data_IF_041001660814
#
_entry.id   IF_041001660814
#
_cell.length_a   1.000
_cell.length_b   1.000
_cell.length_c   1.000
_cell.angle_alpha   90.00
_cell.angle_beta   90.00
_cell.angle_gamma   90.00
#
_symmetry.space_group_name_H-M   'P 1'
#
loop_
_entity.id
_entity.type
_entity.pdbx_description
1 polymer ?
#
# COMPACT_ATOMS: atom_id res chain seq x y z
N UNK A 1 -1.34 -46.57 -65.82
CA UNK A 1 -1.05 -46.53 -63.89
C UNK A 1 -2.82 -45.95 -63.62
N UNK A 2 -3.64 -46.33 -62.95
CA UNK A 2 -4.78 -45.50 -63.11
C UNK A 2 -4.98 -44.98 -61.52
N UNK A 3 -5.72 -43.60 -61.84
CA UNK A 3 -5.92 -42.41 -60.70
C UNK A 3 -6.91 -42.05 -60.96
N UNK A 4 -8.39 -42.68 -60.45
CA UNK A 4 -9.49 -41.59 -59.92
C UNK A 4 -8.95 -40.37 -59.11
N UNK A 5 -9.90 -39.51 -59.31
CA UNK A 5 -9.83 -38.18 -58.72
C UNK A 5 -11.02 -38.09 -58.08
N UNK A 6 -11.28 -38.31 -56.84
CA UNK A 6 -12.78 -38.36 -56.23
C UNK A 6 -12.93 -36.56 -55.54
N UNK A 7 -13.68 -36.06 -56.56
CA UNK A 7 -14.40 -34.36 -55.88
C UNK A 7 -14.97 -34.68 -54.63
N UNK A 8 -14.36 -34.34 -53.13
CA UNK A 8 -15.27 -34.22 -52.27
C UNK A 8 -15.48 -32.46 -52.20
N UNK A 9 -17.21 -32.82 -51.81
CA UNK A 9 -17.86 -31.76 -51.76
C UNK A 9 -17.62 -30.81 -50.41
N UNK A 10 -16.93 -29.96 -49.82
CA UNK A 10 -16.98 -29.52 -48.57
C UNK A 10 -18.34 -28.45 -48.68
N UNK A 11 -19.06 -28.43 -48.62
CA UNK A 11 -20.25 -27.71 -47.51
C UNK A 11 -19.80 -26.80 -46.55
N UNK A 12 -19.87 -25.64 -46.77
CA UNK A 12 -19.79 -24.75 -46.09
C UNK A 12 -20.60 -23.87 -45.31
N UNK A 13 -21.16 -24.72 -43.74
CA UNK A 13 -22.44 -24.25 -43.85
C UNK A 13 -21.21 -22.98 -42.99
N UNK A 14 -21.85 -21.97 -43.11
CA UNK A 14 -22.00 -20.58 -42.55
C UNK A 14 -23.34 -20.56 -40.76
N UNK A 15 -21.96 -20.38 -40.18
CA UNK A 15 -22.99 -20.66 -38.75
C UNK A 15 -22.84 -18.95 -38.17
N UNK A 16 -23.84 -18.37 -37.98
CA UNK A 16 -23.80 -16.86 -37.70
C UNK A 16 -24.15 -16.68 -36.36
N UNK A 17 -22.93 -16.86 -36.18
CA UNK A 17 -22.92 -16.87 -34.36
C UNK A 17 -23.52 -15.13 -34.31
N UNK A 18 -24.41 -14.47 -33.89
CA UNK A 18 -25.16 -14.01 -33.40
C UNK A 18 -24.49 -13.82 -31.68
N UNK A 19 -23.38 -12.91 -31.82
CA UNK A 19 -22.91 -12.46 -30.40
C UNK A 19 -24.24 -11.46 -29.87
N UNK A 20 -24.99 -12.09 -28.98
CA UNK A 20 -25.44 -11.11 -27.71
C UNK A 20 -24.62 -10.68 -26.79
N UNK A 21 -24.32 -9.18 -27.56
CA UNK A 21 -23.57 -8.29 -26.76
C UNK A 21 -24.67 -7.67 -26.07
N UNK A 22 -23.78 -7.88 -24.18
CA UNK A 22 -24.84 -7.88 -23.27
C UNK A 22 -24.74 -5.71 -22.78
N UNK A 23 -25.75 -5.43 -22.93
CA UNK A 23 -26.15 -3.82 -22.94
C UNK A 23 -25.41 -3.65 -22.43
N UNK A 24 -25.13 -2.33 -22.22
CA UNK A 24 -23.93 -2.04 -21.24
C UNK A 24 -25.32 -0.69 -20.30
N UNK A 25 -25.10 -0.66 -19.21
CA UNK A 25 -26.00 0.28 -18.69
C UNK A 25 -26.18 1.44 -18.63
N UNK A 26 -27.03 2.58 -18.97
CA UNK A 26 -26.64 3.65 -19.36
C UNK A 26 -27.60 5.05 -18.31
N UNK A 27 -26.86 5.42 -17.48
CA UNK A 27 -27.12 6.28 -16.52
C UNK A 27 -28.47 7.43 -17.39
N UNK A 28 -28.36 7.75 -18.33
CA UNK A 28 -28.82 9.10 -19.49
C UNK A 28 -29.73 8.59 -19.72
N UNK A 29 -29.98 7.61 -20.01
CA UNK A 29 -31.73 6.98 -20.30
C UNK A 29 -32.64 6.34 -18.99
N UNK A 30 -32.13 5.83 -18.11
CA UNK A 30 -32.26 6.07 -16.54
C UNK A 30 -32.77 7.53 -16.02
N UNK A 31 -32.32 8.38 -15.58
CA UNK A 31 -32.28 9.72 -15.54
C UNK A 31 -33.30 10.41 -16.57
N UNK A 32 -33.51 9.90 -17.37
CA UNK A 32 -34.81 10.38 -18.28
C UNK A 32 -36.09 10.03 -18.04
N UNK A 33 -36.13 8.50 -17.49
CA UNK A 33 -37.04 7.87 -16.91
C UNK A 33 -37.42 8.18 -16.02
N UNK A 34 -36.72 8.61 -14.78
CA UNK A 34 -36.53 9.10 -13.30
C UNK A 34 -37.28 10.72 -13.02
N UNK A 35 -36.95 11.50 -14.11
CA UNK A 35 -37.51 13.09 -13.76
C UNK A 35 -37.21 13.53 -12.95
N UNK A 36 -35.57 13.98 -12.40
CA UNK A 36 -35.06 14.35 -11.59
C UNK A 36 -35.54 13.93 -10.04
N UNK A 37 -35.50 12.74 -10.59
CA UNK A 37 -35.54 11.72 -8.74
C UNK A 37 -34.16 11.60 -8.47
N UNK A 38 -33.89 11.73 -6.56
CA UNK A 38 -32.83 12.13 -6.25
C UNK A 38 -31.45 10.71 -7.03
N UNK A 39 -30.20 11.02 -7.19
CA UNK A 39 -29.46 9.84 -6.95
C UNK A 39 -29.38 8.71 -5.62
N UNK A 40 -29.92 8.97 -5.30
CA UNK A 40 -30.07 8.23 -4.02
C UNK A 40 -31.29 7.24 -4.11
N UNK A 41 -31.94 7.27 -5.06
CA UNK A 41 -33.16 6.25 -5.71
C UNK A 41 -32.15 5.18 -6.05
N UNK A 42 -31.14 5.29 -6.53
CA UNK A 42 -30.50 4.06 -6.67
C UNK A 42 -29.11 3.71 -6.19
N UNK A 43 -28.39 4.83 -5.46
CA UNK A 43 -27.12 5.22 -4.88
C UNK A 43 -27.35 5.16 -3.45
N UNK A 44 -27.75 4.33 -2.33
CA UNK A 44 -28.12 4.31 -1.29
C UNK A 44 -26.66 4.55 -0.44
N UNK A 45 -27.07 5.98 0.78
CA UNK A 45 -25.90 6.60 1.44
C UNK A 45 -25.42 5.07 2.19
N UNK A 46 -23.90 4.72 2.19
CA UNK A 46 -23.39 3.66 3.54
C UNK A 46 -23.47 2.33 2.19
N UNK A 47 -23.76 2.12 0.97
CA UNK A 47 -23.63 1.00 0.45
C UNK A 47 -21.96 0.88 0.20
N UNK A 48 -21.46 -0.26 0.47
CA UNK A 48 -20.27 -1.06 0.32
C UNK A 48 -19.53 -0.61 -1.10
N UNK A 49 -20.51 -0.62 -1.96
CA UNK A 49 -20.47 -0.41 -3.37
C UNK A 49 -21.10 0.93 -4.15
N UNK A 50 -20.39 1.65 -5.17
CA UNK A 50 -21.09 2.47 -5.99
C UNK A 50 -21.77 2.01 -6.64
N UNK A 51 -21.66 0.57 -7.03
CA UNK A 51 -22.85 0.00 -7.95
C UNK A 51 -23.73 -0.77 -7.13
N UNK A 52 -25.11 -0.31 -7.03
CA UNK A 52 -26.23 -0.90 -6.76
C UNK A 52 -26.30 -2.05 -6.50
N UNK A 53 -27.09 -2.66 -5.24
CA UNK A 53 -27.62 -4.11 -4.88
C UNK A 53 -28.66 -4.47 -6.23
N UNK A 54 -28.39 -5.35 -7.08
CA UNK A 54 -29.41 -6.33 -7.60
C UNK A 54 -30.86 -5.85 -7.28
N UNK A 55 -31.19 -5.80 -5.73
CA UNK A 55 -32.75 -5.76 -5.26
C UNK A 55 -33.06 -4.32 -5.79
N UNK A 56 -32.27 -3.38 -6.08
CA UNK A 56 -32.89 -1.68 -6.56
C UNK A 56 -33.02 -1.88 -8.08
N UNK A 57 -32.40 -2.80 -8.51
CA UNK A 57 -33.27 -2.67 -9.58
C UNK A 57 -34.03 -3.45 -10.28
N UNK A 58 -34.26 -4.93 -9.07
CA UNK A 58 -35.61 -5.82 -9.37
C UNK A 58 -37.00 -4.95 -8.61
N UNK A 59 -36.44 -3.89 -8.35
CA UNK A 59 -38.44 -2.67 -7.89
C UNK A 59 -38.57 -2.64 -9.21
N UNK A 60 -37.93 -2.57 -10.07
CA UNK A 60 -38.71 -1.43 -11.80
C UNK A 60 -38.29 -2.68 -12.71
N UNK A 61 -37.33 -3.29 -12.71
CA UNK A 61 -36.65 -4.55 -14.17
C UNK A 61 -36.92 -6.09 -13.28
N UNK A 62 -37.24 -7.24 -14.40
CA UNK A 62 -37.01 -8.86 -14.00
C UNK A 62 -35.92 -8.83 -14.34
N UNK A 63 -35.24 -9.88 -13.20
CA UNK A 63 -34.24 -10.47 -12.90
C UNK A 63 -33.54 -11.15 -14.48
N UNK A 64 -34.25 -12.20 -15.34
CA UNK A 64 -33.41 -11.86 -16.88
C UNK A 64 -33.51 -11.00 -17.41
N UNK A 65 -33.85 -9.37 -17.74
CA UNK A 65 -33.48 -8.15 -18.03
C UNK A 65 -31.78 -8.17 -17.48
N UNK A 66 -31.45 -8.14 -15.96
CA UNK A 66 -30.57 -7.52 -15.03
C UNK A 66 -28.75 -8.47 -15.27
N UNK A 67 -29.47 -10.11 -15.98
CA UNK A 67 -28.36 -10.59 -16.05
C UNK A 67 -27.80 -10.78 -17.32
N UNK A 68 -28.29 -9.68 -18.20
CA UNK A 68 -27.82 -9.23 -19.86
C UNK A 68 -27.24 -7.67 -19.72
N UNK A 69 -27.11 -6.75 -18.75
CA UNK A 69 -26.42 -6.24 -18.18
C UNK A 69 -25.55 -5.91 -17.55
N UNK A 70 -24.36 -4.93 -18.98
CA UNK A 70 -22.90 -4.64 -18.17
C UNK A 70 -22.45 -3.31 -17.55
N UNK A 71 -21.94 -3.32 -16.45
CA UNK A 71 -21.26 -1.95 -15.44
C UNK A 71 -20.15 -1.68 -15.76
N UNK A 72 -19.74 -0.95 -16.94
CA UNK A 72 -18.67 -0.26 -16.76
C UNK A 72 -17.80 0.19 -15.63
N UNK A 73 -18.30 1.21 -15.13
CA UNK A 73 -18.48 2.09 -13.95
C UNK A 73 -17.07 1.66 -12.78
N UNK A 74 -16.74 0.20 -13.22
CA UNK A 74 -15.49 -0.21 -11.76
C UNK A 74 -14.03 -0.08 -11.57
N UNK A 75 -13.78 0.29 -12.97
CA UNK A 75 -12.56 0.86 -13.10
C UNK A 75 -11.81 2.06 -12.07
N UNK A 76 -12.67 3.36 -11.60
CA UNK A 76 -12.17 4.25 -11.18
C UNK A 76 -12.30 4.41 -9.50
N UNK A 77 -13.24 3.54 -9.64
CA UNK A 77 -13.53 3.31 -7.68
C UNK A 77 -13.07 2.23 -6.95
N UNK A 78 -11.48 2.05 -7.53
CA UNK A 78 -10.58 1.21 -6.70
C UNK A 78 -9.86 1.62 -5.29
N UNK A 79 -9.55 0.31 -4.69
CA UNK A 79 -8.96 0.37 -3.55
C UNK A 79 -7.21 1.36 -3.72
N UNK A 80 -6.96 1.93 -4.98
CA UNK A 80 -5.64 2.56 -5.67
C UNK A 80 -5.91 3.78 -6.03
N UNK A 81 -6.98 3.95 -6.38
CA UNK A 81 -7.67 5.16 -6.98
C UNK A 81 -6.49 6.73 -6.71
N UNK A 82 -6.60 6.98 -5.75
CA UNK A 82 -5.66 7.25 -5.31
C UNK A 82 -4.34 7.93 -5.67
N UNK A 83 -3.89 6.52 -6.13
CA UNK A 83 -2.61 6.75 -6.80
C UNK A 83 -2.67 6.54 -8.67
N UNK A 84 -3.55 6.47 -8.90
CA UNK A 84 -3.90 5.88 -10.34
C UNK A 84 -4.99 7.12 -11.32
N UNK A 85 -6.01 7.74 -10.37
CA UNK A 85 -7.01 8.73 -10.84
C UNK A 85 -5.80 9.71 -11.88
N UNK A 86 -4.89 10.04 -11.37
CA UNK A 86 -4.31 11.19 -12.37
C UNK A 86 -3.87 11.06 -14.34
N UNK A 87 -4.21 9.90 -14.73
CA UNK A 87 -4.29 9.31 -16.35
C UNK A 87 -5.68 9.45 -16.69
N UNK A 88 -6.81 9.14 -15.77
CA UNK A 88 -8.02 9.38 -16.15
C UNK A 88 -8.29 10.74 -16.23
N UNK A 89 -8.12 11.91 -15.03
CA UNK A 89 -8.29 13.21 -14.94
C UNK A 89 -7.48 13.67 -16.02
N UNK A 90 -6.31 13.47 -16.15
CA UNK A 90 -5.55 14.60 -17.44
C UNK A 90 -6.56 13.82 -19.03
N UNK A 91 -6.97 12.57 -18.87
CA UNK A 91 -7.03 11.86 -20.17
C UNK A 91 -8.63 12.20 -20.59
N UNK A 92 -9.32 13.08 -20.02
CA UNK A 92 -10.87 13.54 -19.73
C UNK A 92 -11.82 12.00 -20.60
N UNK A 93 -11.02 11.50 -19.54
CA UNK A 93 -11.95 10.04 -20.71
C UNK A 93 -12.91 9.48 -19.83
N UNK A 94 -13.53 9.81 -18.88
CA UNK A 94 -14.56 10.18 -17.91
C UNK A 94 -15.01 11.22 -17.20
N UNK A 95 -16.54 11.74 -17.06
CA UNK A 95 -16.96 12.68 -16.84
C UNK A 95 -17.02 12.97 -15.05
N UNK A 96 -16.33 12.95 -14.25
CA UNK A 96 -16.28 13.39 -12.73
C UNK A 96 -17.30 13.95 -12.28
N UNK A 97 -17.25 14.95 -12.95
CA UNK A 97 -18.90 15.84 -12.42
C UNK A 97 -20.45 15.60 -12.69
N UNK A 98 -20.60 14.44 -13.17
CA UNK A 98 -21.51 13.72 -13.25
C UNK A 98 -22.18 13.05 -12.02
N UNK A 99 -21.04 12.64 -11.13
CA UNK A 99 -20.80 11.98 -9.68
C UNK A 99 -20.63 13.29 -8.70
N UNK A 100 -19.53 13.47 -9.29
CA UNK A 100 -18.81 14.28 -7.61
C UNK A 100 -18.84 15.60 -8.15
N UNK A 101 -18.19 16.04 -6.81
CA UNK A 101 -18.64 17.94 -6.11
C UNK A 101 -17.15 18.43 -6.46
N UNK A 102 -16.83 19.83 -6.67
CA UNK A 102 -15.72 20.23 -6.76
C UNK A 102 -14.76 19.78 -5.16
N UNK A 103 -15.58 20.00 -4.61
CA UNK A 103 -15.29 19.50 -2.92
C UNK A 103 -14.51 18.55 -2.90
N UNK A 104 -15.14 17.20 -3.39
CA UNK A 104 -14.35 16.16 -3.15
C UNK A 104 -13.08 16.00 -4.14
N UNK A 105 -12.90 16.69 -4.99
CA UNK A 105 -11.49 17.07 -6.06
C UNK A 105 -10.76 17.24 -4.72
N UNK A 106 -11.10 18.88 -3.68
CA UNK A 106 -10.43 19.46 -3.37
C UNK A 106 -9.83 18.79 -1.70
N UNK A 107 -10.90 17.62 -1.54
CA UNK A 107 -10.45 17.05 -0.25
C UNK A 107 -8.89 16.63 -0.06
N UNK A 108 -8.44 16.30 -1.50
CA UNK A 108 -6.99 15.76 -1.87
C UNK A 108 -6.09 17.19 -2.35
N UNK A 109 -6.92 17.75 -3.17
CA UNK A 109 -6.14 19.29 -3.64
C UNK A 109 -6.31 20.52 -3.28
N UNK A 110 -7.02 20.46 -2.22
CA UNK A 110 -6.94 21.72 -1.53
C UNK A 110 -5.52 22.23 -0.68
N UNK A 111 -4.91 20.97 -0.35
CA UNK A 111 -4.06 20.85 0.55
C UNK A 111 -2.61 21.25 -0.17
N UNK A 112 -3.24 22.51 -0.70
CA UNK A 112 -1.75 23.68 -1.09
C UNK A 112 -0.14 23.64 0.34
N UNK A 113 0.97 23.62 -0.20
CA UNK A 113 1.83 23.72 1.07
C UNK A 113 2.50 22.54 1.13
N UNK A 114 3.75 21.76 1.31
CA UNK A 114 4.55 21.10 1.40
C UNK A 114 4.69 20.80 2.88
N UNK A 115 4.49 21.84 3.83
CA UNK A 115 4.66 22.10 5.01
C UNK A 115 3.12 21.66 6.37
N UNK A 116 2.38 21.17 5.35
CA UNK A 116 1.07 21.19 6.34
C UNK A 116 0.89 19.99 5.84
N UNK A 117 0.88 19.03 7.40
CA UNK A 117 0.13 18.12 7.24
C UNK A 117 -1.62 18.23 7.25
N UNK A 118 -1.47 17.42 5.63
CA UNK A 118 -3.07 17.27 6.00
C UNK A 118 -3.72 16.27 7.26
N UNK A 119 -4.87 16.89 7.90
CA UNK A 119 -5.37 16.36 8.78
C UNK A 119 -5.57 15.04 8.57
N UNK A 120 -5.43 13.90 9.74
CA UNK A 120 -5.18 12.13 9.27
C UNK A 120 -6.46 11.98 8.62
N UNK A 121 -8.00 12.75 8.54
CA UNK A 121 -8.93 12.19 7.12
C UNK A 121 -8.31 12.20 6.12
N UNK A 122 -7.10 12.97 5.86
CA UNK A 122 -6.69 13.25 4.32
C UNK A 122 -5.93 11.79 4.02
N UNK A 123 -6.64 10.70 3.34
CA UNK A 123 -6.63 9.65 2.24
C UNK A 123 -5.09 8.65 2.85
N UNK A 124 -5.62 7.51 3.33
CA UNK A 124 -4.74 6.18 3.61
C UNK A 124 -3.09 6.77 2.70
N UNK A 125 -3.35 7.61 1.37
CA UNK A 125 -1.90 7.61 0.79
C UNK A 125 -1.35 9.33 0.60
N UNK A 126 -1.75 10.07 1.58
CA UNK A 126 -1.01 10.99 2.06
C UNK A 126 0.79 10.81 1.52
N UNK A 127 1.08 11.54 0.53
CA UNK A 127 2.62 11.94 0.33
C UNK A 127 3.39 13.15 0.68
N UNK A 128 2.62 13.49 1.52
CA UNK A 128 3.28 14.68 3.05
C UNK A 128 2.76 14.37 3.89
N UNK A 129 3.83 13.61 4.14
CA UNK A 129 3.63 12.20 5.88
C UNK A 129 5.16 12.91 6.50
N UNK A 130 4.77 12.65 8.01
CA UNK A 130 5.65 13.61 8.93
C UNK A 130 6.66 12.66 8.75
N UNK A 131 6.94 11.26 8.56
CA UNK A 131 8.20 10.64 8.19
C UNK A 131 8.92 10.65 7.08
N UNK A 132 8.29 11.45 6.40
CA UNK A 132 8.57 11.53 4.96
C UNK A 132 10.46 11.42 4.84
N UNK A 133 10.98 12.79 5.50
CA UNK A 133 13.08 11.95 5.61
C UNK A 133 13.09 10.66 5.89
N UNK A 134 12.10 9.44 6.35
CA UNK A 134 12.76 8.52 6.69
C UNK A 134 12.19 7.47 5.19
N UNK A 135 11.73 8.21 4.33
CA UNK A 135 11.14 7.13 3.49
C UNK A 135 11.26 7.50 2.30
N UNK A 136 11.76 8.99 2.32
CA UNK A 136 12.17 9.83 0.79
C UNK A 136 13.31 9.41 0.07
N UNK A 137 14.59 8.95 0.93
CA UNK A 137 15.24 8.16 0.37
C UNK A 137 14.96 6.90 -0.72
N UNK A 138 14.01 6.11 -0.27
CA UNK A 138 13.51 5.21 -1.62
C UNK A 138 12.89 5.41 -2.61
N UNK A 139 11.83 6.65 -2.05
CA UNK A 139 10.83 7.19 -3.48
C UNK A 139 11.84 7.90 -4.34
N UNK A 140 12.94 8.35 -3.81
CA UNK A 140 13.38 9.35 -4.45
C UNK A 140 14.77 8.22 -5.59
N UNK A 141 14.89 7.32 -4.92
CA UNK A 141 15.80 6.13 -6.05
C UNK A 141 14.92 5.90 -6.80
N UNK A 142 13.66 5.06 -6.78
CA UNK A 142 12.32 4.49 -7.21
C UNK A 142 12.08 5.47 -8.35
N UNK A 143 11.51 6.92 -8.25
CA UNK A 143 11.14 7.63 -9.00
C UNK A 143 11.09 9.35 -9.06
N UNK A 144 12.23 10.11 -8.97
CA UNK A 144 12.85 11.03 -8.97
C UNK A 144 11.67 11.92 -9.59
N UNK A 145 11.11 12.04 -10.56
CA UNK A 145 10.53 12.56 -11.70
C UNK A 145 8.82 12.42 -11.65
N UNK A 146 8.60 11.73 -10.36
CA UNK A 146 6.80 11.57 -9.75
C UNK A 146 7.38 13.09 -8.89
N UNK A 147 7.95 13.66 -8.03
CA UNK A 147 8.34 14.46 -7.38
C UNK A 147 8.53 16.48 -8.09
N UNK A 148 9.07 15.92 -9.53
CA UNK A 148 9.72 17.27 -10.35
C UNK A 148 7.94 17.51 -10.80
N UNK A 149 7.06 16.46 -11.25
CA UNK A 149 5.71 17.40 -11.49
C UNK A 149 4.84 18.06 -10.33
N UNK A 150 5.30 18.53 -9.48
CA UNK A 150 5.04 19.10 -8.22
C UNK A 150 5.71 20.16 -7.92
N UNK A 151 6.91 19.41 -7.40
CA UNK A 151 7.75 20.56 -6.69
C UNK A 151 9.31 20.98 -7.41
N UNK A 152 9.64 22.08 -7.47
CA UNK A 152 10.89 22.38 -8.19
C UNK A 152 12.45 21.71 -7.50
N UNK A 153 13.45 21.15 -8.29
CA UNK A 153 14.82 20.82 -7.46
C UNK A 153 15.04 22.22 -7.28
N UNK A 154 14.83 23.22 -6.56
CA UNK A 154 15.62 24.41 -5.47
C UNK A 154 15.01 23.46 -4.01
N UNK A 155 13.97 22.53 -4.17
CA UNK A 155 13.34 22.02 -2.65
C UNK A 155 14.35 20.74 -2.34
N UNK A 156 14.86 20.21 -3.36
CA UNK A 156 16.09 19.13 -3.18
C UNK A 156 17.32 19.31 -2.59
N UNK A 157 17.63 20.79 -2.93
CA UNK A 157 18.86 20.94 -3.03
C UNK A 157 18.94 21.88 -1.62
N UNK A 158 17.65 22.81 -0.99
CA UNK A 158 17.78 23.77 0.24
C UNK A 158 17.59 22.84 1.00
N UNK A 159 16.73 21.62 0.96
CA UNK A 159 16.92 20.23 2.08
C UNK A 159 18.31 19.72 1.90
N UNK A 160 18.66 19.15 1.32
CA UNK A 160 20.47 18.57 1.13
C UNK A 160 21.17 19.58 1.22
N UNK A 161 21.55 20.67 1.43
CA UNK A 161 22.22 21.75 1.98
C UNK A 161 22.01 21.92 3.28
N UNK A 162 20.80 21.89 3.72
CA UNK A 162 20.72 22.21 4.98
C UNK A 162 20.61 21.21 6.17
N UNK A 163 19.91 19.85 5.63
CA UNK A 163 20.07 18.81 6.34
C UNK A 163 21.46 17.78 6.20
N UNK A 164 21.90 17.50 7.63
CA UNK A 164 23.01 16.93 7.69
C UNK A 164 22.85 15.72 7.27
N UNK A 165 23.96 14.51 6.84
CA UNK A 165 23.39 13.25 6.20
C UNK A 165 23.59 12.29 7.69
N UNK A 166 23.96 13.02 8.68
CA UNK A 166 24.37 12.10 9.95
C UNK A 166 22.77 11.95 10.43
N UNK A 167 21.62 13.30 10.10
CA UNK A 167 20.33 12.99 10.60
C UNK A 167 19.34 11.98 9.92
N UNK A 168 19.79 11.66 8.91
CA UNK A 168 19.27 10.54 8.26
C UNK A 168 19.47 9.25 9.23
N UNK A 169 20.73 9.20 10.29
CA UNK A 169 20.85 7.94 11.17
C UNK A 169 19.85 7.70 12.18
N UNK A 170 18.82 7.34 11.52
CA UNK A 170 17.91 6.30 13.24
C UNK A 170 18.71 6.47 14.61
N UNK A 171 18.20 6.67 15.60
CA UNK A 171 18.75 6.70 16.79
C UNK A 171 19.64 5.27 16.86
N UNK A 172 18.41 4.39 16.04
CA UNK A 172 19.14 2.40 16.02
C UNK A 172 20.63 2.65 15.08
N UNK A 173 20.68 3.49 14.62
CA UNK A 173 22.11 3.40 13.48
C UNK A 173 22.97 4.82 14.65
N UNK A 174 22.82 5.97 15.01
CA UNK A 174 23.37 6.83 15.76
C UNK A 174 24.23 6.57 17.03
N UNK A 175 23.17 5.08 18.16
CA UNK A 175 23.19 5.27 19.37
C UNK A 175 23.35 3.62 19.84
N UNK A 176 24.16 2.68 18.39
CA UNK A 176 24.67 1.14 18.83
C UNK A 176 25.83 0.54 18.15
N UNK A 177 26.33 -0.13 19.37
CA UNK A 177 27.77 -0.06 19.35
C UNK A 177 28.43 0.61 18.92
N UNK A 178 28.62 1.42 18.00
CA UNK A 178 30.22 2.22 17.56
C UNK A 178 30.06 3.78 18.55
N UNK A 179 29.38 4.35 18.51
CA UNK A 179 29.42 5.32 19.46
C UNK A 179 29.42 5.37 20.86
N UNK A 180 29.37 3.86 21.38
CA UNK A 180 28.79 3.69 22.87
C UNK A 180 30.29 4.12 23.71
N UNK A 181 30.54 5.19 24.15
CA UNK A 181 31.62 5.78 25.12
C UNK A 181 31.36 5.38 26.17
N UNK A 182 32.35 4.12 26.25
CA UNK A 182 32.74 3.89 27.50
C UNK A 182 33.74 2.90 27.85
N UNK A 183 34.15 1.57 28.93
CA UNK A 183 34.97 0.92 28.19
C UNK A 183 34.88 -0.15 27.50
N UNK A 184 34.26 0.04 25.93
CA UNK A 184 33.79 -0.95 24.79
C UNK A 184 34.65 -2.14 24.73
N UNK A 185 34.43 -3.38 24.81
CA UNK A 185 35.83 -4.13 24.27
C UNK A 185 34.81 -4.12 22.84
N UNK A 186 35.55 -4.69 21.85
CA UNK A 186 35.36 -4.23 20.37
C UNK A 186 34.82 -5.84 20.14
N UNK A 187 33.53 -5.87 20.08
CA UNK A 187 32.05 -6.57 19.77
C UNK A 187 32.68 -7.69 18.29
N UNK A 188 33.65 -7.27 17.48
CA UNK A 188 34.04 -8.36 16.71
C UNK A 188 34.88 -9.29 17.18
N UNK A 189 35.34 -9.48 18.13
CA UNK A 189 36.37 -10.85 19.24
C UNK A 189 35.28 -11.18 19.68
N UNK A 190 33.49 -11.30 19.36
CA UNK A 190 33.08 -12.63 20.42
C UNK A 190 31.75 -12.53 19.29
N UNK A 191 31.67 -13.83 20.04
CA UNK A 191 30.28 -14.67 19.00
C UNK A 191 28.69 -14.62 19.79
N UNK A 192 27.97 -14.64 19.02
CA UNK A 192 26.83 -14.78 19.61
C UNK A 192 26.31 -15.23 20.93
N UNK A 193 27.16 -16.64 21.14
CA UNK A 193 27.34 -17.36 22.83
C UNK A 193 27.26 -16.47 23.80
N UNK A 194 28.25 -15.46 23.57
CA UNK A 194 28.98 -14.86 24.30
C UNK A 194 28.07 -13.54 25.14
N UNK A 195 26.54 -13.65 24.56
CA UNK A 195 26.21 -11.94 24.75
C UNK A 195 25.96 -12.13 26.06
N UNK A 196 25.00 -13.06 26.37
CA UNK A 196 24.67 -13.38 28.16
C UNK A 196 25.86 -12.87 29.19
N UNK A 197 26.44 -13.29 28.69
CA UNK A 197 27.65 -13.48 30.15
C UNK A 197 28.03 -11.81 30.39
N UNK A 198 27.90 -10.95 29.49
CA UNK A 198 28.35 -9.75 29.75
C UNK A 198 26.78 -8.21 29.68
N UNK A 199 26.22 -9.10 29.08
CA UNK A 199 24.81 -8.43 28.86
C UNK A 199 23.12 -9.44 30.25
N UNK A 200 23.34 -9.26 31.14
CA UNK A 200 22.71 -10.09 32.08
C UNK A 200 21.07 -9.33 32.10
N UNK A 201 21.28 -8.02 32.29
CA UNK A 201 19.42 -7.21 32.37
C UNK A 201 19.50 -6.12 31.17
N UNK A 202 20.50 -5.68 30.54
CA UNK A 202 20.23 -5.09 29.19
C UNK A 202 21.20 -4.68 28.07
N UNK A 203 20.86 -4.90 27.02
CA UNK A 203 21.97 -4.49 25.77
C UNK A 203 23.44 -3.46 26.61
N UNK A 204 22.71 -2.35 27.41
CA UNK A 204 23.31 -1.25 27.87
C UNK A 204 22.81 -1.03 29.61
N UNK A 205 23.71 -0.42 30.22
CA UNK A 205 23.59 -0.35 31.31
C UNK A 205 22.70 1.18 31.79
N UNK A 206 22.37 1.47 30.62
CA UNK A 206 21.35 2.40 30.56
C UNK A 206 20.40 2.07 29.62
N UNK A 207 19.00 2.25 29.96
CA UNK A 207 17.66 1.40 29.45
C UNK A 207 17.04 2.42 28.02
N UNK A 208 18.29 3.78 28.30
CA UNK A 208 17.27 4.99 27.36
C UNK A 208 17.60 4.45 25.57
N UNK A 209 18.71 3.73 25.53
CA UNK A 209 18.85 2.97 24.03
C UNK A 209 17.51 1.95 23.65
N UNK A 210 17.35 0.87 24.50
CA UNK A 210 16.30 -0.24 24.21
C UNK A 210 15.63 0.04 24.06
N UNK A 211 14.75 1.42 25.23
CA UNK A 211 13.62 2.13 24.92
C UNK A 211 13.41 2.97 23.60
N UNK A 212 14.20 4.04 23.60
CA UNK A 212 14.42 4.50 21.73
C UNK A 212 14.61 3.61 21.02
N UNK A 213 15.27 2.32 20.83
CA UNK A 213 15.11 1.30 19.93
C UNK A 213 14.10 0.61 19.32
N UNK A 214 13.05 0.38 20.25
CA UNK A 214 11.80 -0.36 20.43
C UNK A 214 10.83 0.72 20.12
N UNK A 215 10.66 1.73 20.61
CA UNK A 215 9.62 3.13 19.89
C UNK A 215 10.19 3.09 17.93
N UNK A 216 11.89 3.13 17.88
CA UNK A 216 11.74 3.02 16.19
C UNK A 216 11.20 1.91 15.50
N UNK A 217 11.95 0.51 15.87
CA UNK A 217 11.63 -0.62 15.45
C UNK A 217 9.77 -0.77 14.93
N UNK A 218 8.99 -0.16 15.84
CA UNK A 218 7.51 -0.76 15.87
C UNK A 218 6.95 0.44 14.95
N UNK A 219 7.31 1.47 15.01
CA UNK A 219 7.30 2.72 13.75
C UNK A 219 7.14 1.89 12.32
N UNK A 220 8.14 1.74 12.13
CA UNK A 220 8.28 0.57 10.81
C UNK A 220 9.84 0.03 10.51
N UNK A 221 9.25 -1.42 10.62
CA UNK A 221 10.56 -2.34 10.64
C UNK A 221 11.16 -2.56 9.50
N UNK A 222 9.93 -2.45 7.98
CA UNK A 222 10.55 -2.78 6.89
C UNK A 222 11.25 -1.50 6.43
N UNK A 223 11.31 -0.02 6.73
CA UNK A 223 12.46 0.35 6.20
C UNK A 223 14.12 0.25 6.93
N UNK A 224 13.88 -0.48 8.27
CA UNK A 224 15.43 -0.81 8.45
C UNK A 224 15.83 -2.47 7.36
N UNK A 225 14.66 -2.75 6.86
CA UNK A 225 15.16 -4.12 6.08
C UNK A 225 15.07 -3.99 4.42
N UNK A 226 15.20 -2.56 4.31
CA UNK A 226 15.60 -1.66 3.00
C UNK A 226 17.21 -2.03 3.20
N UNK A 227 17.05 -1.87 3.77
CA UNK A 227 19.09 -2.03 3.71
C UNK A 227 19.93 -3.31 4.70
N UNK A 228 18.78 -4.12 5.74
CA UNK A 228 19.00 -4.92 5.95
C UNK A 228 17.70 -6.12 5.85
N UNK A 229 18.06 -7.21 4.45
CA UNK A 229 17.06 -7.50 4.35
C UNK A 229 16.79 -8.78 4.52
N UNK A 230 17.91 -9.34 4.94
CA UNK A 230 17.93 -10.67 5.60
C UNK A 230 17.48 -10.18 7.31
N UNK A 231 17.42 -9.88 7.88
CA UNK A 231 17.23 -9.13 9.49
C UNK A 231 18.57 -9.53 10.14
N UNK A 232 19.56 -10.08 9.61
CA UNK A 232 20.56 -10.46 10.20
C UNK A 232 21.11 -10.04 11.68
N UNK A 233 21.25 -8.62 11.80
CA UNK A 233 21.65 -7.08 12.27
C UNK A 233 20.57 -7.65 13.91
N UNK A 234 19.34 -8.43 13.60
CA UNK A 234 18.50 -7.78 14.42
C UNK A 234 18.58 -9.52 15.35
N UNK A 235 18.77 -10.27 14.65
CA UNK A 235 18.74 -12.07 15.13
C UNK A 235 20.08 -11.98 16.22
N UNK A 236 20.88 -11.30 16.17
CA UNK A 236 21.88 -10.83 17.02
C UNK A 236 21.41 -11.23 18.80
N UNK A 237 20.46 -9.81 18.34
CA UNK A 237 19.42 -9.71 19.72
C UNK A 237 18.41 -10.34 20.23
N UNK A 238 17.59 -10.70 19.05
CA UNK A 238 15.87 -10.73 19.27
C UNK A 238 16.19 -12.57 18.71
N UNK A 239 16.93 -13.13 18.32
CA UNK A 239 16.53 -14.48 17.92
C UNK A 239 16.19 -15.58 18.89
N UNK A 240 15.95 -16.89 18.74
CA UNK A 240 15.46 -17.76 20.17
C UNK A 240 16.34 -18.60 20.20
N UNK A 241 17.17 -18.82 19.01
CA UNK A 241 17.98 -19.77 19.02
C UNK A 241 19.88 -19.47 19.46
N UNK A 242 20.14 -17.67 19.28
CA UNK A 242 21.00 -17.51 18.96
C UNK A 242 21.30 -16.00 19.84
N UNK A 243 22.39 -15.29 20.44
CA UNK A 243 22.61 -14.23 21.01
C UNK A 243 21.85 -13.66 22.12
N UNK A 244 21.29 -12.85 22.03
CA UNK A 244 21.23 -12.11 23.40
C UNK A 244 19.51 -12.79 23.84
N UNK A 245 18.75 -13.07 22.72
CA UNK A 245 17.36 -13.76 23.41
C UNK A 245 16.42 -12.80 23.77
N UNK A 246 16.60 -11.45 23.43
CA UNK A 246 15.51 -10.34 23.96
C UNK A 246 14.15 -10.70 23.05
N UNK A 247 13.41 -11.04 23.29
CA UNK A 247 11.99 -10.98 23.22
C UNK A 247 11.40 -9.83 22.20
N UNK A 248 10.98 -9.30 20.72
CA UNK A 248 10.76 -8.41 20.11
C UNK A 248 9.77 -7.86 20.01
N UNK A 249 8.52 -9.35 20.48
CA UNK A 249 6.78 -9.21 20.50
C UNK A 249 6.31 -8.41 21.71
N UNK A 250 5.28 -7.66 21.23
CA UNK A 250 4.48 -7.18 22.37
C UNK A 250 4.17 -7.75 23.23
N UNK A 251 3.82 -7.39 24.65
CA UNK A 251 3.64 -8.10 25.90
C UNK A 251 1.84 -8.77 25.80
N UNK A 252 1.34 -8.64 24.53
CA UNK A 252 -0.16 -9.19 24.50
C UNK A 252 0.41 -10.23 23.31
N UNK A 253 1.20 -10.83 22.75
CA UNK A 253 1.83 -11.41 21.69
C UNK A 253 0.98 -12.65 21.71
N UNK A 254 0.58 -13.58 22.45
CA UNK A 254 0.12 -14.99 22.73
C UNK A 254 -1.21 -14.55 22.40
N UNK A 255 -1.92 -13.62 22.25
CA UNK A 255 -3.53 -13.52 21.73
C UNK A 255 -3.60 -12.97 20.35
N UNK A 256 -2.25 -12.64 19.78
CA UNK A 256 -2.61 -12.33 18.32
C UNK A 256 -1.45 -13.35 17.43
N UNK A 257 -0.84 -14.20 17.50
CA UNK A 257 1.02 -14.97 17.16
C UNK A 257 -0.07 -15.90 16.01
N UNK A 258 -1.37 -16.88 16.79
CA UNK A 258 -1.88 -17.53 15.77
C UNK A 258 -2.54 -16.79 14.50
N UNK A 259 -2.58 -15.53 14.17
CA UNK A 259 -3.09 -14.57 13.35
C UNK A 259 -1.82 -14.90 12.65
N UNK A 260 -0.60 -14.68 12.84
CA UNK A 260 0.36 -14.21 12.27
C UNK A 260 1.09 -15.52 12.06
N UNK A 261 1.23 -16.44 12.68
CA UNK A 261 1.91 -17.85 12.02
C UNK A 261 0.66 -18.29 11.08
N UNK A 262 -0.66 -18.28 11.05
CA UNK A 262 -1.14 -18.93 9.55
C UNK A 262 -0.94 -17.40 8.09
N UNK A 263 -0.99 -16.08 8.55
CA UNK A 263 -0.66 -15.28 7.57
C UNK A 263 0.96 -15.69 7.11
N UNK A 264 1.92 -15.96 8.10
CA UNK A 264 3.16 -16.34 7.25
C UNK A 264 3.22 -18.01 6.71
N UNK A 265 2.26 -18.48 6.97
CA UNK A 265 2.54 -19.79 7.25
C UNK A 265 3.64 -20.48 8.03
N UNK A 266 4.04 -19.67 8.95
CA UNK A 266 5.10 -19.83 9.84
C UNK A 266 6.52 -19.81 9.52
N UNK A 267 6.46 -19.18 8.04
CA UNK A 267 8.04 -19.03 7.26
C UNK A 267 8.66 -17.85 8.44
N UNK A 268 7.77 -16.89 8.47
CA UNK A 268 8.75 -15.78 9.26
C UNK A 268 9.22 -15.78 10.87
N UNK A 269 8.50 -16.87 11.39
CA UNK A 269 8.58 -17.54 12.93
C UNK A 269 9.45 -18.20 12.72
N UNK A 270 10.51 -19.16 11.27
CA UNK A 270 11.23 -19.98 11.95
C UNK A 270 12.50 -18.98 11.12
N UNK A 271 12.89 -18.24 10.84
CA UNK A 271 13.66 -17.10 10.96
C UNK A 271 14.28 -16.70 11.84
N UNK A 272 13.61 -16.72 13.23
CA UNK A 272 13.92 -16.43 14.81
C UNK A 272 13.86 -17.90 15.67
N UNK A 273 13.06 -18.72 15.47
CA UNK A 273 12.94 -19.69 16.08
C UNK A 273 13.05 -21.06 15.73
#
# INVERSE_FOLDING_TARGET
>A
MNRLTLLLLVGLTFFTFSTVNAEQFNHGEHLSYLDGEPCLTCHVDDAESIRPDTATCLECHEAELIDDVTFAGLTSHTTNWALSHRTAAKGSAMNCAACHQQDDCLECHSTGFADEMGSPANSLTNVHRSDFSVTHPIEARTNPQRCASCHENRFCVECHDSFNSADLALKSHRRTFSEISGNTIAHENFDDSQCQTCHTDSVLPSHQWSNSHAREARKNLATCQACHPEGQVCLKCHSAISGLGINPHPKDWNNMDGRYYRASNGRTCRQCH
#
